data_IF_728979138163
#
_entry.id   IF_728979138163
#
_cell.length_a   1.000
_cell.length_b   1.000
_cell.length_c   1.000
_cell.angle_alpha   90.00
_cell.angle_beta   90.00
_cell.angle_gamma   90.00
#
_symmetry.space_group_name_H-M   'P 1'
#
loop_
_entity.id
_entity.type
_entity.pdbx_description
1 polymer ?
#
# COMPACT_ATOMS: atom_id res chain seq x y z
N UNK A 1 5.93 21.50 -11.51
CA UNK A 1 5.04 21.61 -9.95
C UNK A 1 4.62 20.27 -10.01
N UNK A 2 3.93 20.01 -8.79
CA UNK A 2 3.24 19.00 -8.10
C UNK A 2 2.09 19.18 -8.50
N UNK A 3 1.43 17.64 -9.34
CA UNK A 3 0.05 17.74 -9.92
C UNK A 3 -0.66 17.48 -8.88
N UNK A 4 -0.56 16.97 -7.50
CA UNK A 4 -0.91 16.37 -6.43
C UNK A 4 -0.92 17.42 -5.57
N UNK A 5 -1.85 17.64 -4.35
CA UNK A 5 -2.03 18.53 -3.49
C UNK A 5 -2.18 17.41 -2.05
N UNK A 6 -1.14 17.23 -1.37
CA UNK A 6 -1.71 16.25 -0.10
C UNK A 6 -2.46 16.44 0.85
N UNK A 7 -3.72 17.76 0.62
CA UNK A 7 -4.46 17.92 1.31
C UNK A 7 -6.19 16.51 0.92
N UNK A 8 -6.60 16.58 2.00
CA UNK A 8 -7.94 15.30 2.15
C UNK A 8 -8.91 16.15 1.75
N UNK A 9 -10.28 15.96 0.85
CA UNK A 9 -11.72 16.34 1.04
C UNK A 9 -12.34 15.74 2.33
N UNK A 10 -12.63 16.99 3.02
CA UNK A 10 -13.46 16.95 4.34
C UNK A 10 -14.41 15.25 4.58
N UNK A 11 -14.53 14.56 5.34
CA UNK A 11 -14.86 12.98 5.26
C UNK A 11 -16.38 13.38 5.83
N UNK A 12 -16.82 14.58 6.60
CA UNK A 12 -18.11 15.42 7.02
C UNK A 12 -19.29 15.26 5.69
N UNK A 13 -19.33 14.14 4.76
CA UNK A 13 -20.23 13.76 4.21
C UNK A 13 -21.25 13.38 4.31
N UNK A 14 -22.22 14.19 3.45
CA UNK A 14 -23.88 13.97 4.35
C UNK A 14 -24.59 12.82 3.85
N UNK A 15 -25.64 12.15 4.19
CA UNK A 15 -26.53 11.10 4.20
C UNK A 15 -26.80 11.14 1.92
N UNK A 16 -26.76 10.28 1.51
CA UNK A 16 -27.36 10.46 -0.19
C UNK A 16 -26.34 10.23 -1.00
N UNK A 17 -24.78 10.81 -0.58
CA UNK A 17 -23.56 10.22 -0.86
C UNK A 17 -23.30 9.13 -1.91
N UNK A 18 -22.90 8.67 -2.60
CA UNK A 18 -23.14 7.35 -2.91
C UNK A 18 -21.31 7.49 -4.15
N UNK A 19 -21.13 6.13 -3.27
CA UNK A 19 -19.62 5.71 -4.08
C UNK A 19 -19.41 4.66 -5.62
N UNK A 20 -19.26 4.58 -6.27
CA UNK A 20 -18.89 3.30 -7.40
C UNK A 20 -17.83 3.52 -8.15
N UNK A 21 -17.43 2.48 -8.36
CA UNK A 21 -16.70 2.19 -9.44
C UNK A 21 -16.77 1.39 -10.66
N UNK A 22 -16.25 2.17 -11.42
CA UNK A 22 -16.93 1.57 -13.04
C UNK A 22 -15.29 1.52 -13.81
N UNK A 23 -15.59 -0.01 -14.46
CA UNK A 23 -14.28 -0.89 -15.53
C UNK A 23 -15.38 -0.14 -16.52
N UNK A 24 -13.83 0.34 -17.39
CA UNK A 24 -13.98 0.73 -18.93
C UNK A 24 -14.22 -0.51 -19.91
N UNK A 25 -15.07 -1.02 -19.95
CA UNK A 25 -15.29 -2.16 -21.13
C UNK A 25 -15.72 -1.88 -22.46
N UNK A 26 -15.20 -2.50 -23.36
CA UNK A 26 -15.68 -2.27 -24.87
C UNK A 26 -16.58 -3.54 -25.49
N UNK A 27 -17.32 -3.02 -25.83
CA UNK A 27 -18.55 -4.63 -26.37
C UNK A 27 -19.02 -4.26 -27.45
N UNK A 28 -18.37 -4.99 -28.47
CA UNK A 28 -18.59 -5.13 -29.85
C UNK A 28 -19.42 -6.32 -30.36
N UNK A 29 -20.62 -6.31 -30.97
CA UNK A 29 -21.63 -6.95 -31.20
C UNK A 29 -21.49 -7.50 -33.05
N UNK A 30 -21.43 -8.42 -33.31
CA UNK A 30 -21.20 -8.66 -34.81
C UNK A 30 -22.46 -8.94 -35.51
N UNK A 31 -22.95 -8.78 -36.68
CA UNK A 31 -23.92 -9.12 -37.44
C UNK A 31 -25.04 -10.02 -37.29
N UNK A 32 -23.97 -11.41 -36.78
CA UNK A 32 -24.45 -12.53 -35.99
C UNK A 32 -25.10 -12.77 -34.72
N UNK A 33 -25.19 -11.80 -33.65
CA UNK A 33 -25.18 -11.91 -32.24
C UNK A 33 -24.42 -12.24 -31.80
N UNK A 34 -22.84 -12.39 -31.98
CA UNK A 34 -21.78 -12.99 -31.16
C UNK A 34 -20.69 -11.70 -30.26
N UNK A 35 -20.42 -11.30 -28.95
CA UNK A 35 -20.35 -10.60 -28.54
C UNK A 35 -18.80 -10.48 -28.35
N UNK A 36 -18.01 -9.57 -28.63
CA UNK A 36 -16.57 -9.32 -28.33
C UNK A 36 -16.51 -8.66 -27.40
N UNK A 37 -15.92 -8.64 -25.93
CA UNK A 37 -15.64 -8.07 -24.85
C UNK A 37 -14.03 -7.80 -24.92
N UNK A 38 -13.79 -6.39 -24.48
CA UNK A 38 -12.21 -5.62 -24.38
C UNK A 38 -12.19 -5.32 -23.22
N UNK A 39 -11.68 -5.49 -21.96
CA UNK A 39 -10.98 -4.69 -21.37
C UNK A 39 -10.33 -3.66 -21.11
N UNK A 40 -10.23 -2.29 -21.45
CA UNK A 40 -9.65 -1.20 -21.44
C UNK A 40 -8.64 -0.67 -20.67
N UNK A 41 -8.64 -1.05 -19.23
CA UNK A 41 -8.65 -0.96 -17.63
C UNK A 41 -8.43 -2.00 -16.79
N UNK A 42 -7.12 -2.44 -16.28
CA UNK A 42 -7.10 -3.33 -15.43
C UNK A 42 -7.80 -3.23 -14.03
N UNK A 43 -7.85 -1.57 -13.71
CA UNK A 43 -8.39 -1.33 -12.47
C UNK A 43 -9.71 -0.41 -12.68
N UNK A 44 -10.40 -0.47 -11.90
CA UNK A 44 -11.75 -0.09 -11.98
C UNK A 44 -11.46 1.73 -11.39
N UNK A 45 -12.05 2.93 -12.41
CA UNK A 45 -11.88 3.80 -11.56
C UNK A 45 -13.14 4.40 -10.70
N UNK A 46 -12.59 5.33 -9.72
CA UNK A 46 -13.67 5.60 -8.77
C UNK A 46 -14.73 6.70 -8.60
N UNK A 47 -15.83 6.71 -8.84
CA UNK A 47 -16.70 7.77 -8.98
C UNK A 47 -17.19 8.17 -7.47
N UNK A 48 -17.20 9.29 -7.30
CA UNK A 48 -17.99 9.96 -6.09
C UNK A 48 -18.88 11.26 -6.31
N UNK A 49 -19.77 10.80 -5.76
CA UNK A 49 -20.89 12.11 -5.79
C UNK A 49 -21.44 12.65 -3.91
N UNK A 50 -20.95 13.29 -3.74
CA UNK A 50 -20.67 13.87 -2.92
C UNK A 50 -21.87 15.01 -2.37
N UNK A 51 -22.59 15.00 -1.08
CA UNK A 51 -23.05 15.75 -0.90
C UNK A 51 -22.60 16.21 0.60
N UNK A 52 -23.11 17.64 0.92
CA UNK A 52 -23.12 18.73 1.98
C UNK A 52 -23.96 19.33 2.09
N UNK A 53 -25.32 19.22 1.70
CA UNK A 53 -26.33 19.92 1.89
C UNK A 53 -26.73 20.17 3.30
N UNK A 54 -26.54 19.20 4.14
CA UNK A 54 -26.80 19.33 5.90
C UNK A 54 -25.64 20.26 6.33
N UNK A 55 -24.65 20.92 6.00
CA UNK A 55 -23.48 21.71 6.23
C UNK A 55 -23.71 22.86 6.23
N UNK A 56 -23.29 23.89 7.44
CA UNK A 56 -23.12 25.29 7.08
C UNK A 56 -22.33 26.13 6.26
N UNK A 57 -23.36 26.89 5.14
CA UNK A 57 -22.47 27.41 4.25
C UNK A 57 -20.82 27.79 4.21
N UNK A 58 -20.87 28.89 5.38
CA UNK A 58 -19.31 29.11 5.68
C UNK A 58 -18.42 27.95 5.85
N UNK A 59 -18.94 26.72 6.54
CA UNK A 59 -18.12 25.28 6.37
C UNK A 59 -17.63 24.78 4.78
N UNK A 60 -18.64 24.76 4.05
CA UNK A 60 -18.97 24.07 2.65
C UNK A 60 -18.14 25.36 1.82
N UNK A 61 -18.15 26.43 2.44
CA UNK A 61 -16.96 27.54 1.65
C UNK A 61 -15.59 27.61 1.86
N UNK A 62 -15.51 27.33 3.40
CA UNK A 62 -14.15 27.29 3.69
C UNK A 62 -13.58 25.59 3.60
N UNK A 63 -14.14 24.88 3.57
CA UNK A 63 -13.31 23.42 3.52
C UNK A 63 -13.46 23.18 2.36
N UNK A 64 -14.43 22.98 1.86
CA UNK A 64 -15.00 22.13 -0.26
C UNK A 64 -14.50 22.93 -1.01
N UNK A 65 -14.71 24.08 -0.91
CA UNK A 65 -14.61 25.31 -1.94
C UNK A 65 -12.97 25.87 -1.91
N UNK A 66 -12.89 26.20 -1.14
CA UNK A 66 -11.28 26.66 -0.85
C UNK A 66 -10.50 25.35 -1.40
N UNK A 67 -11.06 23.97 -1.23
CA UNK A 67 -10.20 23.07 -1.71
C UNK A 67 -10.18 22.98 -2.93
N UNK A 68 -11.57 23.24 -3.41
CA UNK A 68 -11.37 23.54 -5.37
C UNK A 68 -10.56 24.39 -5.76
N UNK A 69 -10.80 25.59 -5.60
CA UNK A 69 -9.68 26.39 -5.64
C UNK A 69 -7.81 26.63 -5.53
N UNK A 70 -7.80 25.63 -4.65
CA UNK A 70 -6.06 25.13 -4.10
C UNK A 70 -6.12 24.19 -5.35
N UNK A 71 -6.70 23.61 -5.93
CA UNK A 71 -6.26 22.52 -6.92
C UNK A 71 -6.48 22.72 -8.25
N UNK A 72 -6.91 23.99 -8.62
CA UNK A 72 -7.51 24.86 -9.67
C UNK A 72 -8.50 24.29 -10.84
N UNK A 73 -9.73 23.81 -10.13
CA UNK A 73 -10.56 22.72 -10.41
C UNK A 73 -10.16 21.17 -10.71
N UNK A 74 -9.77 20.79 -11.40
CA UNK A 74 -9.68 19.56 -12.48
C UNK A 74 -7.78 19.38 -12.53
N UNK A 75 -7.15 20.65 -12.34
CA UNK A 75 -5.75 20.54 -12.48
C UNK A 75 -4.63 19.73 -12.23
N UNK A 76 -5.15 20.17 -10.27
CA UNK A 76 -4.70 18.73 -9.44
C UNK A 76 -5.31 17.72 -8.61
N UNK A 77 -4.27 17.09 -8.57
CA UNK A 77 -5.11 15.70 -7.66
C UNK A 77 -5.72 15.89 -6.24
N UNK A 78 -6.07 15.32 -5.70
CA UNK A 78 -6.09 15.75 -4.05
C UNK A 78 -6.44 14.41 -3.76
N UNK A 79 -6.31 14.35 -2.23
CA UNK A 79 -7.19 12.97 -1.38
C UNK A 79 -8.56 12.90 -0.98
N UNK A 80 -9.29 11.92 -1.31
CA UNK A 80 -10.88 11.39 -1.22
C UNK A 80 -10.04 10.23 -0.77
N UNK A 81 -11.42 9.91 0.67
CA UNK A 81 -11.69 8.91 1.52
C UNK A 81 -12.57 8.34 0.66
N UNK A 82 -12.46 6.79 -0.01
CA UNK A 82 -13.15 5.91 0.00
C UNK A 82 -14.02 5.37 1.23
N UNK A 83 -14.85 5.66 1.28
CA UNK A 83 -15.73 4.87 2.82
C UNK A 83 -15.95 3.55 2.17
N UNK A 84 -16.42 3.27 1.49
CA UNK A 84 -16.37 1.30 1.17
C UNK A 84 -15.05 1.05 0.97
N UNK A 85 -14.04 1.43 0.71
CA UNK A 85 -12.67 0.27 0.00
C UNK A 85 -11.59 1.69 0.34
N UNK A 86 -11.12 1.84 1.99
CA UNK A 86 -9.86 1.93 1.81
C UNK A 86 -8.80 1.49 2.70
N UNK A 87 -8.97 0.46 2.92
CA UNK A 87 -8.30 -0.50 3.72
C UNK A 87 -7.88 -1.51 2.82
N UNK A 88 -6.31 -1.97 2.93
CA UNK A 88 -6.07 -3.57 2.36
C UNK A 88 -6.38 -5.00 3.54
N UNK A 89 -7.35 -4.88 4.61
CA UNK A 89 -7.96 -5.72 5.44
C UNK A 89 -9.29 -5.80 4.99
N UNK A 90 -9.57 -6.56 4.20
CA UNK A 90 -10.92 -6.76 3.73
C UNK A 90 -11.47 -5.34 3.15
N UNK A 91 -11.65 -4.52 3.47
CA UNK A 91 -12.62 -3.09 2.45
C UNK A 91 -12.04 -1.92 3.55
N UNK A 92 -12.39 -1.93 5.17
CA UNK A 92 -12.14 -0.68 6.10
C UNK A 92 -11.67 -1.24 7.06
N UNK A 93 -11.31 -2.40 7.52
CA UNK A 93 -10.23 -2.68 8.64
C UNK A 93 -9.34 -2.37 8.90
N UNK A 94 -8.43 -2.47 10.15
CA UNK A 94 -6.93 -1.91 10.18
C UNK A 94 -6.01 -2.97 9.38
N UNK A 95 -5.15 -2.22 8.42
CA UNK A 95 -4.75 -2.68 7.76
C UNK A 95 -3.49 -3.67 8.90
N UNK A 96 -2.96 -4.81 8.27
CA UNK A 96 -2.13 -5.59 9.19
C UNK A 96 -0.91 -5.98 7.97
N UNK A 97 0.43 -6.88 8.02
CA UNK A 97 1.34 -7.15 7.47
C UNK A 97 0.95 -7.95 6.46
N UNK A 98 -0.31 -9.25 6.71
CA UNK A 98 -0.39 -10.18 6.24
C UNK A 98 -1.36 -10.00 4.82
N UNK A 99 -2.16 -8.87 5.35
CA UNK A 99 -3.62 -8.54 4.14
C UNK A 99 -3.40 -8.61 2.91
N UNK A 100 -2.00 -8.35 1.66
CA UNK A 100 -1.86 -8.51 0.71
C UNK A 100 -0.35 -8.86 0.21
N UNK A 101 -0.41 -9.31 -0.74
CA UNK A 101 1.62 -9.51 -1.41
C UNK A 101 1.73 -8.93 -1.75
N UNK A 102 2.58 -8.42 -1.86
CA UNK A 102 3.15 -6.95 -2.57
C UNK A 102 3.72 -7.89 -4.37
N UNK A 103 4.00 -6.87 -4.86
CA UNK A 103 4.27 -7.49 -6.53
C UNK A 103 5.95 -7.13 -6.49
N UNK A 104 6.67 -7.97 -6.50
CA UNK A 104 8.36 -8.08 -6.69
C UNK A 104 8.16 -6.93 -8.23
N UNK A 105 9.46 -5.80 -7.91
CA UNK A 105 9.53 -4.89 -9.09
C UNK A 105 10.84 -4.88 -9.80
N UNK A 106 11.84 -4.83 -8.52
CA UNK A 106 13.38 -5.40 -8.73
C UNK A 106 13.59 -5.86 -7.44
N UNK A 107 14.74 -6.42 -7.36
CA UNK A 107 15.43 -7.20 -6.04
C UNK A 107 16.12 -5.81 -5.57
N UNK A 108 14.81 -6.66 -3.69
CA UNK A 108 14.44 -5.11 -2.79
C UNK A 108 13.03 -4.20 -3.36
N UNK A 109 12.72 -4.33 -4.26
CA UNK A 109 11.86 -3.51 -4.28
C UNK A 109 10.28 -3.76 -5.10
N UNK A 110 9.36 -3.53 -4.01
CA UNK A 110 8.25 -4.41 -4.50
C UNK A 110 6.87 -3.13 -4.57
N UNK A 111 5.75 -3.64 -5.45
CA UNK A 111 4.72 -2.39 -5.64
C UNK A 111 3.37 -2.87 -4.45
N UNK A 112 3.16 -1.41 -3.37
CA UNK A 112 1.88 -2.34 -3.11
C UNK A 112 0.82 -2.12 -4.12
N UNK A 113 0.31 -3.16 -3.40
CA UNK A 113 -1.55 -3.64 -4.54
C UNK A 113 -2.69 -4.42 -3.31
N UNK A 114 -3.49 -4.35 -3.68
CA UNK A 114 -4.61 -5.11 -3.64
C UNK A 114 -5.45 -5.82 -4.44
N UNK A 115 -5.51 -7.04 -3.87
CA UNK A 115 -6.31 -8.36 -4.61
C UNK A 115 -7.53 -8.19 -4.87
N UNK A 116 -8.76 -8.21 -5.53
CA UNK A 116 -9.77 -8.42 -5.79
C UNK A 116 -10.23 -10.12 -5.71
N UNK A 117 -11.52 -10.52 -4.27
CA UNK A 117 -11.95 -11.68 -5.55
C UNK A 117 -11.77 -12.88 -3.87
N UNK A 118 -12.38 -13.34 -3.70
CA UNK A 118 -12.64 -14.63 -2.92
C UNK A 118 -12.54 -15.80 -3.26
N UNK A 119 -12.94 -16.77 -2.24
CA UNK A 119 -12.65 -18.12 -3.06
C UNK A 119 -13.90 -18.36 -3.94
N UNK A 120 -13.15 -18.66 -5.21
CA UNK A 120 -14.51 -19.07 -6.33
C UNK A 120 -12.85 -18.94 -7.78
N UNK A 121 -13.76 -19.39 -8.60
CA UNK A 121 -13.41 -19.24 -9.88
C UNK A 121 -13.49 -17.94 -10.44
N UNK A 122 -11.65 -17.65 -11.51
CA UNK A 122 -11.75 -16.46 -12.16
C UNK A 122 -11.98 -16.49 -13.60
N UNK A 123 -11.97 -15.53 -14.00
CA UNK A 123 -12.45 -15.80 -15.72
C UNK A 123 -10.97 -14.91 -16.53
N UNK A 124 -10.91 -15.56 -17.54
CA UNK A 124 -9.40 -15.50 -18.56
C UNK A 124 -8.64 -14.01 -18.14
N UNK A 125 -9.35 -13.46 -18.02
CA UNK A 125 -8.07 -12.05 -17.17
C UNK A 125 -7.66 -12.22 -15.88
N UNK A 126 -8.03 -13.44 -15.23
CA UNK A 126 -7.30 -13.25 -13.77
C UNK A 126 -8.55 -12.36 -12.90
N UNK A 127 -7.63 -12.57 -11.90
CA UNK A 127 -8.11 -11.49 -10.99
C UNK A 127 -7.81 -9.70 -10.96
N UNK A 128 -9.07 -8.89 -10.28
CA UNK A 128 -8.49 -8.12 -10.34
C UNK A 128 -7.92 -7.36 -9.60
N UNK A 129 -6.83 -6.53 -9.74
CA UNK A 129 -5.52 -6.38 -8.62
C UNK A 129 -5.66 -4.75 -8.63
N UNK A 130 -5.59 -3.88 -8.42
CA UNK A 130 -5.71 -2.39 -7.47
C UNK A 130 -4.14 -2.28 -7.28
N UNK A 131 -3.08 -1.53 -8.47
CA UNK A 131 -1.94 -0.99 -7.69
C UNK A 131 -2.11 -0.13 -6.35
N UNK A 132 -1.81 0.19 -5.18
CA UNK A 132 -1.30 1.47 -4.37
C UNK A 132 -0.73 2.35 -4.93
N UNK A 133 -1.02 3.39 -5.79
CA UNK A 133 -0.54 4.52 -5.76
C UNK A 133 -0.73 5.38 -4.40
N UNK A 134 0.01 6.62 -4.05
CA UNK A 134 -0.02 7.46 -3.02
C UNK A 134 -0.46 6.81 -2.11
N UNK A 135 0.09 6.00 -1.04
CA UNK A 135 -0.61 5.61 0.35
C UNK A 135 -0.15 6.28 1.39
N UNK A 136 -1.26 6.52 2.19
CA UNK A 136 -1.18 7.58 3.28
C UNK A 136 0.02 7.49 3.94
N UNK A 137 0.62 8.46 4.26
CA UNK A 137 2.28 8.55 5.12
C UNK A 137 1.87 7.83 6.66
N UNK A 138 2.80 6.55 6.66
CA UNK A 138 2.60 6.14 8.44
C UNK A 138 1.45 4.89 8.73
N UNK A 139 0.67 4.74 7.37
CA UNK A 139 -0.60 4.07 7.34
C UNK A 139 0.41 2.40 6.94
N UNK A 140 1.47 2.48 6.39
CA UNK A 140 1.97 1.21 5.65
C UNK A 140 2.25 0.22 6.61
N UNK A 141 2.60 -1.09 6.88
CA UNK A 141 2.37 -1.69 7.48
C UNK A 141 2.89 -3.02 6.57
N UNK A 142 4.59 -3.53 6.97
CA UNK A 142 5.12 -4.13 5.57
C UNK A 142 5.12 -5.61 6.95
N UNK A 143 5.20 -6.71 5.83
CA UNK A 143 5.79 -7.96 6.82
C UNK A 143 6.86 -8.93 5.58
N UNK A 144 7.02 -9.81 6.57
CA UNK A 144 7.87 -10.98 5.97
C UNK A 144 7.51 -12.27 6.28
N UNK A 145 7.37 -13.25 5.80
CA UNK A 145 6.59 -14.41 6.35
C UNK A 145 5.67 -14.75 7.62
N UNK A 146 4.74 -14.03 7.18
CA UNK A 146 3.76 -13.66 8.53
C UNK A 146 4.09 -12.99 9.52
N UNK A 147 5.29 -12.33 9.30
CA UNK A 147 6.10 -11.22 10.88
C UNK A 147 5.57 -10.07 10.24
N UNK A 148 5.43 -8.57 11.28
CA UNK A 148 5.35 -7.58 10.57
C UNK A 148 7.40 -7.29 10.85
N UNK A 149 7.97 -6.26 9.82
CA UNK A 149 9.01 -5.51 10.20
C UNK A 149 9.16 -4.49 10.52
N UNK A 150 10.20 -4.01 11.20
CA UNK A 150 10.18 -2.93 12.06
C UNK A 150 10.41 -1.79 10.99
N UNK A 151 9.92 -0.69 10.78
CA UNK A 151 10.34 0.77 9.96
C UNK A 151 11.46 0.53 9.66
N UNK A 152 12.55 0.24 10.45
CA UNK A 152 13.83 1.02 10.07
C UNK A 152 14.59 -0.12 9.15
N UNK A 153 14.04 -1.43 8.43
CA UNK A 153 14.28 -2.41 7.73
C UNK A 153 13.88 -2.39 5.90
N UNK A 154 12.66 -1.10 5.88
CA UNK A 154 11.99 -0.74 4.67
C UNK A 154 11.85 0.65 4.69
N UNK A 155 11.50 0.99 3.01
CA UNK A 155 11.03 2.60 3.31
C UNK A 155 9.91 2.67 2.37
N UNK A 156 8.31 3.74 2.20
CA UNK A 156 7.62 3.70 1.15
C UNK A 156 8.00 4.71 0.53
N UNK A 157 7.85 4.77 -1.01
CA UNK A 157 7.83 5.81 -1.63
C UNK A 157 6.40 6.60 -1.45
N UNK A 158 5.83 6.89 -1.33
CA UNK A 158 4.23 7.85 -1.10
C UNK A 158 3.87 8.47 -2.62
N UNK A 159 4.66 8.51 -3.32
CA UNK A 159 4.16 9.05 -4.52
C UNK A 159 3.74 7.24 -5.33
N UNK A 160 4.93 6.90 -5.38
CA UNK A 160 4.81 5.52 -6.26
C UNK A 160 4.11 4.06 -5.48
N UNK A 161 4.01 3.94 -4.45
CA UNK A 161 3.78 3.13 -3.59
C UNK A 161 4.13 2.12 -3.93
N UNK A 162 5.97 2.31 -3.87
CA UNK A 162 6.47 1.27 -3.96
C UNK A 162 7.12 0.91 -2.40
N UNK A 163 7.53 -0.22 -2.01
CA UNK A 163 8.81 -0.69 -0.85
C UNK A 163 9.57 -0.65 -1.05
N UNK A 164 10.64 -0.06 -0.66
CA UNK A 164 12.40 -0.75 -0.95
C UNK A 164 12.66 -1.20 0.48
N UNK A 165 13.23 -2.55 0.42
CA UNK A 165 13.86 -3.12 1.43
C UNK A 165 15.15 -2.72 1.62
N UNK A 166 15.68 -2.66 3.07
CA UNK A 166 16.94 -1.87 3.86
C UNK A 166 17.68 -2.80 3.02
N UNK A 167 18.77 -2.26 2.10
CA UNK A 167 19.90 -3.60 2.23
C UNK A 167 20.45 -4.42 3.31
N UNK A 168 20.75 -5.27 3.67
CA UNK A 168 21.29 -6.37 4.04
C UNK A 168 22.56 -6.01 4.99
N UNK A 169 22.90 -5.86 5.96
CA UNK A 169 23.68 -5.51 6.80
C UNK A 169 24.42 -6.33 7.53
N UNK A 170 25.17 -6.98 6.57
CA UNK A 170 26.47 -8.27 7.00
C UNK A 170 27.89 -7.06 7.80
N UNK A 171 28.41 -8.31 8.65
CA UNK A 171 29.04 -7.68 9.23
C UNK A 171 29.43 -8.89 10.07
N UNK A 172 31.34 -9.22 10.01
CA UNK A 172 32.11 -9.72 10.46
C UNK A 172 32.07 -10.01 11.92
N UNK A 173 31.26 -11.31 12.60
CA UNK A 173 31.61 -11.28 14.35
C UNK A 173 32.99 -11.57 14.59
N UNK A 174 33.32 -10.60 15.69
CA UNK A 174 34.93 -11.19 15.73
C UNK A 174 34.97 -11.42 17.26
N UNK A 175 33.79 -11.96 17.88
CA UNK A 175 33.87 -12.49 18.78
C UNK A 175 32.44 -12.65 19.53
N UNK A 176 32.07 -13.88 20.30
CA UNK A 176 31.17 -14.42 20.85
C UNK A 176 31.32 -14.74 22.13
N UNK A 177 30.10 -14.42 22.99
CA UNK A 177 30.72 -14.78 24.38
C UNK A 177 30.00 -16.01 24.83
N UNK A 178 30.36 -17.21 25.62
CA UNK A 178 29.57 -18.22 25.91
C UNK A 178 29.16 -17.50 27.47
N UNK A 179 27.87 -17.14 27.37
CA UNK A 179 27.05 -16.54 28.84
C UNK A 179 25.30 -17.13 28.35
N UNK A 180 24.97 -16.60 29.64
CA UNK A 180 23.41 -16.78 29.67
C UNK A 180 22.84 -15.99 28.61
N UNK A 181 23.51 -14.58 28.72
CA UNK A 181 22.97 -13.49 27.50
C UNK A 181 24.53 -12.93 26.82
N UNK A 182 24.99 -14.24 25.84
CA UNK A 182 25.40 -13.74 24.82
C UNK A 182 26.28 -12.31 23.93
N UNK A 183 26.83 -12.24 23.78
CA UNK A 183 27.05 -10.66 23.73
C UNK A 183 28.09 -11.10 22.39
N UNK A 184 27.74 -10.84 21.10
CA UNK A 184 28.39 -10.54 19.67
C UNK A 184 29.10 -9.14 19.30
N UNK A 185 30.25 -9.35 19.33
CA UNK A 185 31.13 -8.28 19.01
C UNK A 185 31.10 -8.40 17.54
N UNK A 186 30.54 -7.14 16.64
CA UNK A 186 31.01 -7.15 15.88
C UNK A 186 31.90 -5.56 15.42
N UNK A 187 32.60 -5.57 14.20
CA UNK A 187 32.95 -4.01 13.99
C UNK A 187 32.07 -2.97 14.03
N UNK A 188 32.26 -1.27 13.52
CA UNK A 188 31.77 -0.51 13.36
C UNK A 188 30.46 -0.75 12.51
N UNK A 189 29.19 -0.24 13.35
CA UNK A 189 27.62 -1.14 12.29
C UNK A 189 26.79 0.06 12.58
N UNK A 190 25.96 -0.40 11.87
CA UNK A 190 24.52 0.53 11.66
C UNK A 190 23.44 -0.18 11.82
N UNK A 191 23.15 -1.72 12.97
CA UNK A 191 22.62 -2.41 13.23
C UNK A 191 21.72 -1.22 14.52
N UNK A 192 20.45 -1.36 14.05
CA UNK A 192 19.87 -0.75 15.35
C UNK A 192 18.98 -1.42 16.26
N UNK A 193 18.72 -0.96 17.51
CA UNK A 193 18.05 -1.88 18.36
C UNK A 193 16.40 -2.06 17.88
N UNK A 194 15.97 -3.68 18.03
CA UNK A 194 14.89 -3.67 17.20
C UNK A 194 15.22 -5.12 15.93
N UNK A 195 16.34 -4.44 15.28
CA UNK A 195 16.40 -5.05 14.08
C UNK A 195 16.93 -6.77 14.18
N UNK A 196 16.05 -7.61 13.20
CA UNK A 196 16.45 -8.86 13.69
C UNK A 196 18.02 -9.06 12.67
N UNK A 197 18.69 -9.89 13.12
CA UNK A 197 19.81 -10.49 12.30
C UNK A 197 19.64 -11.75 12.74
N UNK A 198 20.47 -12.03 11.84
CA UNK A 198 20.74 -13.83 11.27
C UNK A 198 22.06 -13.93 11.53
N UNK A 199 22.60 -15.24 11.91
CA UNK A 199 24.26 -15.49 12.13
C UNK A 199 24.15 -16.99 10.97
N UNK A 200 25.87 -17.11 10.53
CA UNK A 200 25.94 -17.77 9.05
C UNK A 200 27.32 -18.28 9.40
N UNK A 201 27.93 -18.99 9.90
CA UNK A 201 29.14 -19.05 9.25
C UNK A 201 30.00 -19.41 10.72
N UNK A 202 29.40 -19.45 11.84
CA UNK A 202 29.42 -19.78 12.74
C UNK A 202 30.31 -21.39 13.32
N UNK A 203 31.80 -21.12 13.50
CA UNK A 203 32.37 -22.43 13.59
C UNK A 203 32.30 -22.99 14.83
N UNK A 204 32.18 -22.22 16.32
CA UNK A 204 32.51 -22.71 17.32
C UNK A 204 30.61 -23.04 18.17
N UNK A 205 30.18 -22.78 17.79
CA UNK A 205 28.49 -22.63 17.84
C UNK A 205 27.84 -22.74 17.00
N UNK A 206 27.66 -23.97 16.27
CA UNK A 206 27.28 -24.48 14.99
C UNK A 206 25.34 -24.00 14.79
N UNK A 207 25.09 -24.38 16.47
CA UNK A 207 23.46 -24.33 16.77
C UNK A 207 22.79 -22.96 16.20
N UNK A 208 23.36 -21.86 16.67
CA UNK A 208 22.97 -20.99 16.01
C UNK A 208 22.68 -19.99 14.48
N UNK A 209 23.64 -20.55 13.73
CA UNK A 209 23.57 -20.62 12.38
C UNK A 209 22.31 -20.82 12.05
N UNK A 210 21.74 -19.80 11.23
CA UNK A 210 20.24 -20.00 10.25
C UNK A 210 19.29 -19.52 11.21
N UNK A 211 19.86 -18.83 12.84
CA UNK A 211 18.75 -18.59 13.69
C UNK A 211 18.63 -16.88 13.00
N UNK A 212 17.59 -16.46 13.52
CA UNK A 212 16.78 -14.96 12.95
C UNK A 212 16.23 -14.41 13.99
#
# INVERSE_FOLDING_TARGET
MPSFLEDRLPIAIDYGSSFGEEYAVEIDTTANGNEYRRLRHNAPRARYDLSFDMRQQLWVMDEVVSLFHRVFGKFAGFRVKNLADFSSNGYTGTPTATDQACALVSAGVYQLQKSYGGVGGTISVGRPIRTVFKPVAGSVVVGMAGAPLPVSQWAVNTVTGRVTMAANKSRAITAITKAAQAVVTVGAHTLLVGESVGFTGILGMTQINGLR
#
